data_IF_180325848307
#
_entry.id   IF_180325848307
#
_cell.length_a   1.000
_cell.length_b   1.000
_cell.length_c   1.000
_cell.angle_alpha   90.00
_cell.angle_beta   90.00
_cell.angle_gamma   90.00
#
_symmetry.space_group_name_H-M   'P 1'
#
loop_
_entity.id
_entity.type
_entity.pdbx_description
1 polymer ?
#
# COMPACT_ATOMS: atom_id res chain seq x y z
N UNK A 1 -30.76 6.81 27.22
CA UNK A 1 -29.74 6.42 26.08
C UNK A 1 -27.92 7.12 26.46
N UNK A 2 -27.15 6.41 27.07
CA UNK A 2 -25.92 6.16 27.28
C UNK A 2 -25.22 6.85 25.84
N UNK A 3 -24.73 7.95 25.66
CA UNK A 3 -23.59 8.37 25.01
C UNK A 3 -22.12 7.66 25.12
N UNK A 4 -21.43 7.37 24.76
CA UNK A 4 -20.40 6.56 24.90
C UNK A 4 -18.78 7.97 24.18
N UNK A 5 -18.67 8.98 24.58
CA UNK A 5 -17.62 9.40 24.43
C UNK A 5 -16.43 8.73 23.90
N UNK A 6 -16.33 8.59 22.73
CA UNK A 6 -14.52 8.21 21.88
C UNK A 6 -13.91 9.53 21.78
N UNK A 7 -13.94 10.60 21.94
CA UNK A 7 -12.91 11.31 21.95
C UNK A 7 -11.91 11.58 22.30
N UNK A 8 -10.73 11.37 21.81
CA UNK A 8 -9.43 11.26 22.53
C UNK A 8 -9.05 12.38 23.12
N UNK A 9 -9.35 12.73 24.81
CA UNK A 9 -8.87 13.67 25.44
C UNK A 9 -7.42 13.44 25.45
N UNK A 10 -7.10 13.55 24.73
CA UNK A 10 -5.34 14.09 25.15
C UNK A 10 -5.11 14.83 25.81
N UNK A 11 -4.69 14.61 27.66
CA UNK A 11 -4.47 15.25 28.97
C UNK A 11 -3.58 15.95 28.25
N UNK A 12 -3.18 17.59 27.72
CA UNK A 12 -2.95 18.47 28.02
C UNK A 12 -1.17 18.41 28.22
N UNK A 13 -0.57 18.11 27.18
CA UNK A 13 0.60 18.86 26.70
C UNK A 13 0.75 18.75 25.76
N UNK A 14 2.14 20.00 24.65
CA UNK A 14 1.35 20.00 23.80
C UNK A 14 2.34 18.98 22.70
N UNK A 15 1.58 17.63 22.42
CA UNK A 15 2.23 16.33 22.12
C UNK A 15 1.32 15.97 21.10
N UNK A 16 1.96 15.67 20.04
CA UNK A 16 0.74 14.66 19.31
C UNK A 16 -0.07 14.00 20.04
N UNK A 17 -1.26 13.70 19.42
CA UNK A 17 -1.94 12.83 19.88
C UNK A 17 -1.45 11.40 20.51
N UNK A 18 -1.13 10.63 21.13
CA UNK A 18 -0.28 9.76 21.25
C UNK A 18 -0.70 8.26 19.89
N UNK A 19 -1.73 8.46 19.60
CA UNK A 19 -2.21 7.58 18.57
C UNK A 19 -2.67 8.73 17.08
N UNK A 20 -1.74 9.84 16.91
CA UNK A 20 -2.00 9.90 15.82
C UNK A 20 -1.13 9.09 14.52
N UNK A 21 -2.60 8.20 13.82
CA UNK A 21 -1.71 7.99 12.34
C UNK A 21 -0.65 9.01 11.17
N UNK A 22 0.75 8.43 10.90
CA UNK A 22 1.81 9.02 10.48
C UNK A 22 1.07 8.42 9.02
N UNK A 23 0.32 9.09 7.98
CA UNK A 23 0.89 8.65 6.87
C UNK A 23 2.30 9.55 6.26
N UNK A 24 2.63 8.33 5.50
CA UNK A 24 4.09 8.62 4.86
C UNK A 24 4.41 8.34 3.53
N UNK A 25 4.92 8.53 2.60
CA UNK A 25 4.88 8.08 0.78
C UNK A 25 6.62 7.38 1.03
N UNK A 26 6.55 6.50 0.59
CA UNK A 26 7.55 5.14 -0.55
C UNK A 26 7.44 5.35 -1.89
N UNK A 27 8.66 5.82 -2.20
CA UNK A 27 8.75 5.35 -3.58
C UNK A 27 10.03 3.81 -3.77
N UNK A 28 9.40 2.97 -4.57
CA UNK A 28 9.88 1.43 -5.09
C UNK A 28 11.48 2.18 -5.48
N UNK A 29 12.72 1.48 -5.94
CA UNK A 29 13.42 1.48 -6.98
C UNK A 29 12.99 2.08 -8.22
N UNK A 30 13.45 2.07 -9.00
CA UNK A 30 13.12 1.82 -10.28
C UNK A 30 13.61 0.11 -10.60
N UNK A 31 12.51 -0.57 -11.10
CA UNK A 31 12.78 -1.63 -12.13
C UNK A 31 13.39 -1.37 -13.42
N UNK A 32 13.78 -2.17 -13.94
CA UNK A 32 14.90 -1.95 -15.30
C UNK A 32 15.04 -3.19 -15.99
N UNK A 33 14.27 -3.76 -16.93
CA UNK A 33 13.97 -4.61 -17.27
C UNK A 33 15.23 -5.34 -18.38
N UNK A 34 16.12 -4.28 -18.13
CA UNK A 34 17.35 -4.25 -19.01
C UNK A 34 18.54 -5.67 -18.31
N UNK A 35 18.38 -5.06 -17.04
CA UNK A 35 19.19 -5.61 -15.85
C UNK A 35 18.64 -7.03 -15.55
N UNK A 36 17.24 -7.18 -15.86
CA UNK A 36 17.04 -8.58 -15.32
C UNK A 36 15.36 -8.82 -16.77
N UNK A 37 15.64 -9.35 -17.64
CA UNK A 37 14.03 -10.07 -18.24
C UNK A 37 13.44 -10.33 -17.05
N UNK A 38 12.09 -9.69 -17.81
CA UNK A 38 10.73 -9.89 -16.65
C UNK A 38 10.22 -11.27 -17.66
N UNK A 39 9.67 -12.33 -17.03
CA UNK A 39 8.43 -13.39 -18.14
C UNK A 39 7.23 -13.38 -17.60
N UNK A 40 6.57 -13.45 -18.06
CA UNK A 40 4.95 -13.73 -18.28
C UNK A 40 5.07 -14.19 -16.77
N UNK A 41 4.03 -13.55 -15.47
CA UNK A 41 3.31 -13.47 -14.51
C UNK A 41 4.66 -14.05 -13.16
N UNK A 42 6.03 -13.54 -13.96
CA UNK A 42 6.60 -12.69 -12.77
C UNK A 42 6.37 -11.78 -11.24
N UNK A 43 6.59 -12.23 -10.49
CA UNK A 43 5.74 -11.07 -9.45
C UNK A 43 7.24 -10.32 -8.47
N UNK A 44 7.25 -9.18 -8.47
CA UNK A 44 8.20 -8.48 -7.88
C UNK A 44 8.17 -7.79 -6.52
N UNK A 45 8.69 -8.01 -5.81
CA UNK A 45 8.09 -7.24 -4.49
C UNK A 45 9.09 -5.53 -4.52
N UNK A 46 8.48 -4.85 -4.60
CA UNK A 46 8.86 -3.30 -4.68
C UNK A 46 8.55 -2.51 -3.63
N UNK A 47 8.34 -2.68 -2.81
CA UNK A 47 7.56 -1.51 -1.46
C UNK A 47 7.31 -3.22 -0.11
N UNK A 48 8.13 -2.73 1.03
CA UNK A 48 8.00 -3.79 1.71
C UNK A 48 6.61 -2.59 3.10
N UNK A 49 5.77 -3.84 3.26
CA UNK A 49 4.89 -3.19 3.89
C UNK A 49 5.18 -3.73 5.56
N UNK A 50 5.21 -2.71 6.54
CA UNK A 50 5.17 -3.11 7.62
C UNK A 50 4.40 -3.78 8.47
N UNK A 51 3.92 -4.51 9.66
CA UNK A 51 2.62 -5.18 10.11
C UNK A 51 2.25 -3.83 10.38
N UNK A 52 0.54 -3.80 10.70
CA UNK A 52 -0.33 -2.88 11.00
C UNK A 52 -0.46 -1.42 9.65
N UNK A 53 0.16 -2.25 8.88
CA UNK A 53 0.17 -0.73 7.86
C UNK A 53 -1.34 -0.79 7.15
N UNK A 54 -1.90 0.59 6.25
CA UNK A 54 -2.77 0.71 5.43
C UNK A 54 -2.45 1.33 4.23
N UNK A 55 -2.39 0.79 3.21
CA UNK A 55 -2.21 1.38 1.96
C UNK A 55 -3.26 2.14 1.53
N UNK A 56 -2.55 3.44 1.42
CA UNK A 56 -4.22 4.85 1.15
C UNK A 56 -4.08 4.81 -0.25
N UNK A 57 -3.09 5.01 -0.41
CA UNK A 57 -3.44 5.00 -2.16
C UNK A 57 -1.93 4.99 -2.95
N UNK A 58 -1.55 5.14 -4.18
CA UNK A 58 0.09 5.02 -4.80
C UNK A 58 -0.51 5.23 -6.15
N UNK A 59 0.33 4.71 -7.03
CA UNK A 59 0.64 5.10 -8.59
C UNK A 59 1.91 4.05 -9.15
N UNK A 60 1.57 3.04 -10.29
CA UNK A 60 2.39 2.61 -10.99
C UNK A 60 2.93 3.74 -11.47
N UNK A 61 4.03 3.93 -12.08
CA UNK A 61 4.81 4.66 -13.23
C UNK A 61 5.86 4.21 -13.99
N UNK A 62 5.41 3.62 -14.80
CA UNK A 62 5.71 3.03 -16.25
C UNK A 62 6.40 4.10 -16.69
N UNK A 63 8.07 4.40 -16.69
CA UNK A 63 8.87 5.03 -17.13
C UNK A 63 9.45 4.62 -18.69
N UNK A 64 9.10 3.59 -19.42
CA UNK A 64 9.46 2.74 -20.09
C UNK A 64 8.49 1.65 -20.60
N UNK A 65 8.01 2.04 -21.80
CA UNK A 65 7.03 1.21 -22.32
C UNK A 65 7.80 -0.71 -22.55
N UNK A 66 6.96 -1.39 -22.16
CA UNK A 66 7.60 -3.19 -22.03
C UNK A 66 7.29 -3.73 -23.58
N UNK A 67 6.79 -2.88 -24.14
CA UNK A 67 6.78 -3.52 -25.92
C UNK A 67 4.80 -4.49 -25.82
N UNK A 68 4.61 -4.62 -26.87
CA UNK A 68 2.96 -5.47 -27.11
C UNK A 68 2.70 -5.92 -25.98
N UNK A 69 1.77 -6.10 -25.47
CA UNK A 69 0.99 -7.02 -24.53
C UNK A 69 1.35 -7.10 -23.51
N UNK A 70 2.30 -5.84 -22.72
CA UNK A 70 2.52 -6.08 -21.43
C UNK A 70 1.51 -5.26 -20.89
N UNK A 71 0.81 -5.72 -19.61
CA UNK A 71 0.17 -5.65 -18.51
C UNK A 71 0.45 -5.65 -17.49
N UNK A 72 0.13 -5.06 -16.22
CA UNK A 72 0.79 -5.20 -14.88
C UNK A 72 -0.56 -5.11 -14.09
N UNK A 73 -0.62 -6.38 -12.67
CA UNK A 73 -1.22 -6.18 -12.25
C UNK A 73 -0.45 -5.46 -10.77
N UNK A 74 -1.10 -5.03 -9.71
CA UNK A 74 -0.15 -4.35 -8.91
C UNK A 74 -1.35 -4.83 -7.23
N UNK A 75 -0.28 -5.00 -5.95
CA UNK A 75 -1.40 -5.79 -5.46
C UNK A 75 -0.30 -5.79 -4.22
N UNK A 76 -1.23 -6.81 -3.43
CA UNK A 76 0.17 -7.83 -2.08
C UNK A 76 -0.15 -8.74 -2.54
N UNK A 77 0.63 -10.13 -1.48
CA UNK A 77 0.43 -11.63 -1.63
C UNK A 77 -0.66 -12.12 -1.69
N UNK A 78 -1.34 -11.53 -1.12
CA UNK A 78 -3.18 -12.33 -0.58
C UNK A 78 -3.98 -11.98 -1.57
N UNK A 79 -3.94 -10.97 -2.59
CA UNK A 79 -4.07 -10.43 -3.70
C UNK A 79 -3.65 -9.33 -4.68
N UNK A 80 -3.14 -10.05 -5.83
CA UNK A 80 -1.83 -9.56 -6.60
C UNK A 80 -2.73 -8.32 -7.15
N UNK A 81 -4.13 -8.22 -8.00
CA UNK A 81 -4.57 -7.08 -8.20
C UNK A 81 -5.42 -6.20 -7.81
N UNK A 82 -5.52 -6.14 -6.66
CA UNK A 82 -5.85 -5.52 -5.14
C UNK A 82 -5.63 -3.82 -5.56
N UNK A 83 -4.79 -3.27 -6.34
CA UNK A 83 -4.30 -2.20 -6.63
C UNK A 83 -4.42 -1.61 -8.24
N UNK A 84 -4.32 -2.26 -8.68
CA UNK A 84 -4.32 -2.38 -10.30
C UNK A 84 -4.32 -3.10 -11.20
N UNK A 85 -5.60 -3.63 -11.54
CA UNK A 85 -6.00 -4.72 -12.40
C UNK A 85 -5.84 -4.66 -14.18
N UNK A 86 -4.73 -5.51 -14.73
CA UNK A 86 -4.42 -5.66 -15.71
C UNK A 86 -4.10 -3.78 -16.87
N UNK A 87 -2.98 -2.95 -15.94
CA UNK A 87 -2.76 -2.15 -16.94
C UNK A 87 -1.84 -2.04 -17.52
N UNK A 88 -1.55 -1.47 -18.59
CA UNK A 88 -1.05 -1.08 -19.38
C UNK A 88 0.62 -0.67 -19.16
N UNK A 89 1.45 -1.74 -19.86
CA UNK A 89 2.41 -1.45 -19.57
C UNK A 89 3.42 -1.57 -20.87
N UNK A 90 2.74 -0.96 -21.94
CA UNK A 90 2.82 -0.24 -23.27
C UNK A 90 3.04 0.99 -23.47
N UNK A 91 3.02 1.51 -22.38
CA UNK A 91 2.44 3.29 -22.71
C UNK A 91 3.45 3.75 -21.34
N UNK A 92 3.98 4.39 -21.77
CA UNK A 92 4.71 5.47 -20.72
C UNK A 92 3.79 6.04 -19.76
N UNK A 93 3.22 6.05 -19.08
CA UNK A 93 1.90 6.19 -17.98
C UNK A 93 2.28 6.19 -16.52
N UNK A 94 1.45 7.12 -16.21
CA UNK A 94 1.27 6.88 -14.69
C UNK A 94 -0.53 6.55 -14.21
N UNK A 95 -0.38 5.48 -13.98
CA UNK A 95 -1.48 4.64 -13.23
C UNK A 95 -1.67 4.77 -12.07
N UNK A 96 -2.66 5.65 -11.74
CA UNK A 96 -3.07 5.99 -9.86
C UNK A 96 -4.14 4.81 -9.10
N UNK A 97 -4.21 4.15 -8.21
CA UNK A 97 -4.22 3.51 -7.43
C UNK A 97 -4.80 3.61 -6.27
N UNK A 98 -6.57 3.22 -5.67
CA UNK A 98 -6.86 3.40 -4.30
C UNK A 98 -7.24 2.09 -4.22
N UNK A 99 -7.08 1.99 -2.72
CA UNK A 99 -7.57 0.35 -1.85
C UNK A 99 -8.97 0.28 -1.84
N UNK A 100 -9.86 0.94 -3.11
CA UNK A 100 -11.15 1.10 -3.20
C UNK A 100 -12.14 0.24 -2.72
N UNK A 101 -11.74 -1.20 -3.48
CA UNK A 101 -13.03 -1.91 -3.97
C UNK A 101 -12.94 -3.24 -3.57
N UNK A 102 -11.73 -3.83 -2.48
CA UNK A 102 -11.91 -5.20 -2.60
C UNK A 102 -11.59 -5.73 -0.81
N UNK A 103 -11.83 -4.58 0.14
CA UNK A 103 -11.70 -4.84 1.82
C UNK A 103 -10.31 -4.49 2.37
N UNK A 104 -9.11 -4.06 1.29
CA UNK A 104 -7.58 -3.99 1.61
C UNK A 104 -7.59 -2.17 2.80
N UNK A 105 -8.78 -2.37 2.71
CA UNK A 105 -8.81 -1.46 4.49
C UNK A 105 -8.42 -2.58 5.54
N UNK A 106 -8.27 -3.14 4.91
CA UNK A 106 -7.54 -4.27 6.14
C UNK A 106 -6.12 -4.05 6.56
N UNK A 107 -5.79 -3.59 7.67
CA UNK A 107 -4.37 -3.78 8.57
C UNK A 107 -3.87 -5.03 8.19
N UNK A 108 -2.49 -4.44 7.17
CA UNK A 108 -1.80 -5.66 6.59
C UNK A 108 -0.85 -5.89 7.42
N UNK A 109 -0.97 -7.47 7.89
CA UNK A 109 0.00 -8.51 8.08
C UNK A 109 1.75 -7.93 7.68
N UNK A 110 2.69 -8.37 8.01
CA UNK A 110 3.80 -8.01 7.19
C UNK A 110 4.00 -8.87 5.55
N UNK A 111 3.57 -7.67 4.74
CA UNK A 111 3.66 -8.05 3.57
C UNK A 111 4.69 -7.07 2.71
N UNK A 112 4.36 -7.21 1.11
CA UNK A 112 4.79 -6.28 0.32
C UNK A 112 3.60 -5.81 -0.82
N UNK A 113 4.23 -4.68 -1.52
CA UNK A 113 3.34 -4.18 -2.23
C UNK A 113 4.06 -5.18 -3.67
N UNK A 114 3.38 -5.75 -4.50
CA UNK A 114 4.53 -6.09 -5.55
C UNK A 114 3.87 -6.29 -7.05
N UNK A 115 4.41 -6.54 -8.02
CA UNK A 115 4.08 -5.88 -9.26
C UNK A 115 4.18 -7.25 -10.04
N UNK A 116 3.47 -7.70 -10.04
CA UNK A 116 3.41 -8.77 -11.18
C UNK A 116 2.90 -8.69 -12.76
N UNK A 117 3.74 -8.55 -13.73
CA UNK A 117 4.04 -9.12 -14.97
C UNK A 117 2.95 -9.74 -15.69
N UNK A 118 2.44 -9.81 -16.52
CA UNK A 118 1.07 -10.25 -17.60
C UNK A 118 1.82 -10.10 -18.94
N UNK A 119 1.03 -11.02 -20.07
CA UNK A 119 0.56 -10.75 -21.02
C UNK A 119 1.77 -11.23 -22.14
N UNK A 120 2.96 -10.84 -21.94
CA UNK A 120 4.33 -10.84 -22.74
C UNK A 120 5.04 -10.81 -21.45
N UNK A 121 6.42 -11.35 -22.28
CA UNK A 121 7.80 -11.20 -21.11
C UNK A 121 8.52 -9.73 -22.36
N UNK A 122 9.08 -9.44 -20.99
CA UNK A 122 9.67 -7.72 -21.36
C UNK A 122 11.44 -7.96 -21.09
N UNK A 123 12.21 -7.58 -22.12
CA UNK A 123 12.96 -6.70 -21.42
C UNK A 123 14.08 -5.73 -21.49
N UNK A 124 12.99 -4.73 -21.35
CA UNK A 124 12.84 -3.45 -21.65
C UNK A 124 12.07 -2.56 -20.52
N UNK A 125 11.23 -3.07 -20.05
CA UNK A 125 9.77 -2.17 -19.65
C UNK A 125 10.83 -1.70 -18.18
N UNK A 126 10.36 -0.10 -17.96
CA UNK A 126 11.18 0.14 -16.53
C UNK A 126 10.01 1.26 -15.80
N UNK A 127 9.84 1.07 -14.37
CA UNK A 127 8.56 1.01 -13.80
C UNK A 127 9.26 1.33 -12.39
N UNK A 128 8.57 2.24 -11.95
CA UNK A 128 8.47 2.51 -10.27
C UNK A 128 6.63 2.20 -9.63
N UNK A 129 7.03 1.92 -8.39
CA UNK A 129 5.60 2.48 -7.23
C UNK A 129 6.04 3.59 -6.41
N UNK A 130 5.08 4.34 -6.42
CA UNK A 130 4.54 5.21 -5.27
C UNK A 130 3.88 5.03 -4.20
N UNK A 131 3.89 4.83 -2.85
CA UNK A 131 2.88 4.47 -2.34
C UNK A 131 2.44 5.26 -0.92
N UNK A 132 1.52 5.61 -0.81
CA UNK A 132 1.04 6.22 0.36
C UNK A 132 0.39 5.17 1.52
N UNK A 133 1.50 5.29 2.62
CA UNK A 133 0.93 4.43 3.70
C UNK A 133 1.05 4.92 5.02
N UNK A 134 0.08 4.43 5.75
CA UNK A 134 -0.11 4.74 7.04
C UNK A 134 -0.13 3.86 7.74
N UNK A 135 1.31 3.77 8.66
CA UNK A 135 1.10 2.70 9.89
C UNK A 135 0.94 3.14 10.90
N UNK A 136 -0.55 2.36 11.54
CA UNK A 136 -1.48 2.08 12.26
C UNK A 136 -1.01 1.59 13.64
N UNK A 137 0.03 1.57 13.98
CA UNK A 137 0.87 0.69 15.27
C UNK A 137 0.24 -0.26 15.41
N UNK A 138 0.31 -0.90 16.90
CA UNK A 138 -0.16 -1.93 17.38
C UNK A 138 -1.44 -2.15 17.60
N UNK A 139 -2.73 -2.67 17.20
CA UNK A 139 -3.76 -1.91 17.20
C UNK A 139 -4.38 -2.69 18.82
N UNK A 140 -3.57 -3.66 19.89
CA UNK A 140 -3.75 -4.21 20.58
C UNK A 140 -3.58 -2.93 21.80
N UNK A 141 -2.31 -2.22 21.55
CA UNK A 141 -1.98 -0.74 22.25
C UNK A 141 -2.87 0.02 21.82
N UNK A 142 -3.96 0.23 21.26
CA UNK A 142 -4.68 0.91 21.33
C UNK A 142 -6.03 0.60 22.20
N UNK A 143 -6.28 -0.42 22.50
CA UNK A 143 -7.50 -0.82 23.39
C UNK A 143 -7.57 0.67 24.53
N UNK A 144 -7.92 1.40 25.01
CA UNK A 144 -8.16 2.48 25.63
C UNK A 144 -9.06 1.75 26.47
N UNK A 145 -8.31 1.32 27.19
CA UNK A 145 -9.06 0.26 28.89
C UNK A 145 -9.80 1.17 28.87
N UNK A 146 -11.23 1.05 28.86
CA UNK A 146 -12.40 2.17 29.67
C UNK A 146 -12.09 2.52 30.74
N UNK A 147 -10.96 3.24 31.46
CA UNK A 147 -11.36 3.71 33.02
C UNK A 147 -12.60 3.57 33.75
N UNK A 148 -13.31 2.75 34.51
CA UNK A 148 -14.57 2.67 34.86
C UNK A 148 -14.08 4.05 35.70
N UNK A 149 -14.24 5.27 35.96
CA UNK A 149 -14.92 6.29 36.82
C UNK A 149 -15.87 5.99 37.31
N UNK A 150 -15.24 5.13 38.66
CA UNK A 150 -16.27 4.94 39.62
C UNK A 150 -15.69 6.09 40.36
N UNK A 151 -16.86 7.10 39.84
CA UNK A 151 -17.17 8.22 40.62
C UNK A 151 -18.02 7.85 42.24
N UNK A 152 -17.10 8.33 42.52
CA UNK A 152 -17.66 8.73 44.41
C UNK A 152 -18.36 9.93 44.37
#
# INVERSE_FOLDING_TARGET
>A
MATVDFTMTGGGTIGHPAHAIRPYIVQSKIFDAADTNLTANDVIKVIDLPDNSIVLGGCLDVLEAGGSSVTFDVGVSTDIDAFCDGVDGNADAIYNFHPVATGINTVIATDAIQVKILGADSAIVRFRVIALIADIGDPTAMVQTAAVQTGV
#
